data_IF_455441410084
#
_entry.id   IF_455441410084
#
_cell.length_a   1.000
_cell.length_b   1.000
_cell.length_c   1.000
_cell.angle_alpha   90.00
_cell.angle_beta   90.00
_cell.angle_gamma   90.00
#
_symmetry.space_group_name_H-M   'P 1'
#
loop_
_entity.id
_entity.type
_entity.pdbx_description
1 polymer ?
#
# COMPACT_ATOMS: atom_id res chain seq x y z
N UNK A 1 17.79 -32.11 -73.88
CA UNK A 1 18.50 -30.73 -73.66
C UNK A 1 17.12 -30.29 -72.62
N UNK A 2 17.18 -30.42 -71.28
CA UNK A 2 16.83 -29.34 -70.11
C UNK A 2 16.73 -27.55 -70.41
N UNK A 3 15.51 -27.07 -69.99
CA UNK A 3 15.10 -27.48 -68.62
C UNK A 3 13.74 -26.71 -68.71
N UNK A 4 12.87 -26.94 -67.30
CA UNK A 4 11.64 -26.54 -66.77
C UNK A 4 12.29 -25.81 -65.99
N UNK A 5 11.96 -24.42 -65.54
CA UNK A 5 11.32 -25.10 -63.74
C UNK A 5 9.76 -24.66 -63.65
N UNK A 6 9.52 -25.30 -62.30
CA UNK A 6 8.12 -25.23 -61.89
C UNK A 6 7.83 -24.20 -60.90
N UNK A 7 5.99 -24.04 -60.87
CA UNK A 7 5.15 -23.58 -59.82
C UNK A 7 5.23 -21.91 -59.58
N UNK A 8 4.08 -21.55 -59.12
CA UNK A 8 3.06 -22.20 -58.12
C UNK A 8 1.53 -21.64 -58.47
N UNK A 9 0.66 -22.49 -58.05
CA UNK A 9 -0.50 -22.06 -57.89
C UNK A 9 -0.96 -20.93 -57.35
N UNK A 10 -2.42 -20.42 -58.07
CA UNK A 10 -2.88 -19.04 -57.13
C UNK A 10 -3.36 -19.03 -56.14
N UNK A 11 -2.13 -18.24 -54.66
CA UNK A 11 -3.10 -18.51 -53.64
C UNK A 11 -4.04 -18.16 -53.15
N UNK A 12 -5.07 -18.61 -52.18
CA UNK A 12 -6.27 -17.45 -51.49
C UNK A 12 -5.44 -16.51 -50.53
N UNK A 13 -5.98 -15.31 -51.16
CA UNK A 13 -5.37 -14.15 -50.43
C UNK A 13 -5.61 -14.59 -48.81
N UNK A 14 -4.32 -14.30 -48.15
CA UNK A 14 -3.80 -13.54 -46.91
C UNK A 14 -4.85 -13.74 -45.80
N UNK A 15 -4.66 -14.11 -44.67
CA UNK A 15 -4.68 -14.31 -43.54
C UNK A 15 -4.32 -12.89 -42.76
N UNK A 16 -5.81 -11.53 -43.09
CA UNK A 16 -5.32 -10.42 -41.95
C UNK A 16 -6.06 -10.44 -41.09
N UNK A 17 -4.86 -10.71 -39.87
CA UNK A 17 -5.04 -10.39 -39.00
C UNK A 17 -6.11 -10.16 -37.86
N UNK A 18 -6.21 -10.91 -37.33
CA UNK A 18 -7.84 -10.01 -35.88
C UNK A 18 -7.37 -8.72 -35.46
N UNK A 19 -7.60 -7.89 -35.47
CA UNK A 19 -7.79 -6.58 -34.76
C UNK A 19 -7.52 -6.80 -33.25
N UNK A 20 -6.48 -6.11 -33.13
CA UNK A 20 -5.58 -5.96 -31.40
C UNK A 20 -6.93 -5.11 -30.60
N UNK A 21 -7.86 -5.53 -30.35
CA UNK A 21 -9.02 -5.11 -29.86
C UNK A 21 -8.05 -4.60 -28.24
N UNK A 22 -7.70 -3.28 -28.25
CA UNK A 22 -6.97 -2.75 -26.97
C UNK A 22 -8.38 -3.02 -26.06
N UNK A 23 -8.10 -3.38 -25.25
CA UNK A 23 -9.06 -4.20 -24.18
C UNK A 23 -8.48 -3.61 -23.08
N UNK A 24 -7.98 -1.97 -22.84
CA UNK A 24 -8.22 -1.54 -21.32
C UNK A 24 -8.62 -1.98 -20.43
N UNK A 25 -8.20 -2.88 -19.17
CA UNK A 25 -9.05 -3.32 -17.90
C UNK A 25 -8.29 -3.31 -16.94
N UNK A 26 -8.13 -2.42 -16.41
CA UNK A 26 -7.43 -2.03 -15.17
C UNK A 26 -8.34 -2.15 -14.07
N UNK A 27 -7.93 -3.24 -13.39
CA UNK A 27 -8.23 -3.77 -11.58
C UNK A 27 -7.75 -3.15 -10.79
N UNK A 28 -8.40 -2.11 -9.96
CA UNK A 28 -7.73 -1.43 -8.77
C UNK A 28 -8.94 -1.77 -7.49
N UNK A 29 -7.92 -2.81 -6.74
CA UNK A 29 -8.62 -3.09 -5.58
C UNK A 29 -8.73 -1.87 -4.26
N UNK A 30 -9.88 -0.90 -4.33
CA UNK A 30 -10.15 0.25 -2.79
C UNK A 30 -10.49 -0.72 -1.62
N UNK A 31 -9.82 -0.61 -0.49
CA UNK A 31 -10.60 -1.16 0.36
C UNK A 31 -11.64 0.10 1.00
N UNK A 32 -13.01 -0.59 1.19
CA UNK A 32 -13.72 0.97 1.64
C UNK A 32 -13.13 0.64 2.98
N UNK A 33 -13.28 2.61 3.48
CA UNK A 33 -13.26 3.36 4.66
C UNK A 33 -14.07 2.42 6.06
N UNK A 34 -13.55 2.04 7.14
CA UNK A 34 -13.80 1.41 8.04
C UNK A 34 -15.43 1.98 8.68
N UNK A 35 -16.54 1.70 8.43
CA UNK A 35 -17.63 1.83 9.21
C UNK A 35 -17.29 1.11 10.14
N UNK A 36 -17.56 2.08 11.74
CA UNK A 36 -18.00 1.25 12.56
C UNK A 36 -19.83 -0.01 12.83
N UNK A 37 -18.97 -1.23 12.98
CA UNK A 37 -20.12 -2.10 12.47
C UNK A 37 -20.75 -1.69 14.36
N UNK A 38 -21.63 -0.61 14.46
CA UNK A 38 -22.56 -0.75 15.89
C UNK A 38 -23.76 -1.58 14.45
N UNK A 39 -24.28 -3.00 15.47
CA UNK A 39 -24.56 -3.65 14.96
C UNK A 39 -26.19 -3.50 15.97
N UNK A 40 -27.41 -3.36 14.50
CA UNK A 40 -28.20 -3.46 13.97
C UNK A 40 -29.22 -4.62 14.73
N UNK A 41 -30.11 -3.94 15.84
CA UNK A 41 -31.82 -5.14 16.12
C UNK A 41 -32.62 -5.13 14.54
N UNK A 42 -32.80 -6.21 14.67
CA UNK A 42 -34.19 -6.24 13.54
C UNK A 42 -35.37 -5.11 13.26
N UNK A 43 -35.40 -4.88 12.11
CA UNK A 43 -37.35 -4.67 11.76
C UNK A 43 -37.31 -4.89 10.31
N UNK A 44 -38.21 -5.75 9.49
CA UNK A 44 -38.84 -5.88 8.14
C UNK A 44 -39.11 -5.05 7.13
N UNK A 45 -38.97 -5.53 6.23
CA UNK A 45 -38.99 -5.28 4.27
C UNK A 45 -39.69 -4.54 4.19
N UNK A 46 -40.40 -4.55 2.59
CA UNK A 46 -39.18 -4.72 1.37
C UNK A 46 -39.25 -3.43 0.09
N UNK A 47 -38.31 -3.28 -0.72
CA UNK A 47 -38.91 -3.72 -2.10
C UNK A 47 -37.46 -3.45 -3.30
N UNK A 48 -37.99 -4.22 -4.21
CA UNK A 48 -36.89 -4.18 -5.55
C UNK A 48 -35.22 -4.33 -6.02
N UNK A 49 -35.35 -5.64 -6.42
CA UNK A 49 -33.68 -5.78 -7.28
C UNK A 49 -33.88 -5.86 -9.10
N UNK A 50 -32.50 -5.91 -8.85
CA UNK A 50 -31.99 -6.72 -10.83
C UNK A 50 -31.42 -7.60 -9.81
N UNK A 51 -31.74 -8.35 -10.79
CA UNK A 51 -31.23 -10.08 -10.56
C UNK A 51 -29.54 -10.52 -10.42
N UNK A 52 -29.33 -11.25 -9.97
CA UNK A 52 -28.25 -11.57 -9.74
C UNK A 52 -28.07 -13.03 -9.80
N UNK A 53 -27.62 -13.70 -11.00
CA UNK A 53 -27.20 -15.14 -11.17
C UNK A 53 -26.59 -15.91 -10.22
N UNK A 54 -26.80 -16.65 -9.26
CA UNK A 54 -26.00 -17.08 -8.41
C UNK A 54 -25.60 -18.71 -9.19
N UNK A 55 -23.71 -18.90 -8.68
CA UNK A 55 -23.64 -20.13 -8.51
C UNK A 55 -23.74 -21.45 -7.18
N UNK A 56 -24.41 -21.95 -6.95
CA UNK A 56 -24.52 -22.90 -5.76
C UNK A 56 -23.12 -23.30 -5.58
N UNK A 57 -23.49 -23.28 -4.16
CA UNK A 57 -22.35 -24.54 -3.10
C UNK A 57 -21.20 -23.65 -2.40
N UNK A 58 -21.13 -22.28 -2.07
CA UNK A 58 -20.19 -21.93 -0.53
C UNK A 58 -20.53 -21.95 0.41
N UNK A 59 -20.94 -21.79 1.89
CA UNK A 59 -21.55 -21.39 3.02
C UNK A 59 -20.26 -20.16 3.67
N UNK A 60 -20.97 -19.60 3.96
CA UNK A 60 -20.67 -17.80 4.37
C UNK A 60 -20.04 -18.08 5.41
N UNK A 61 -18.49 -17.06 5.30
CA UNK A 61 -17.88 -16.12 6.84
C UNK A 61 -17.65 -15.14 5.81
N UNK A 62 -17.74 -13.73 6.44
CA UNK A 62 -17.82 -12.56 5.71
C UNK A 62 -16.18 -12.39 5.32
N UNK A 63 -16.03 -12.63 4.04
CA UNK A 63 -15.54 -11.30 3.45
C UNK A 63 -15.71 -11.64 1.82
N UNK A 64 -16.52 -10.75 1.43
CA UNK A 64 -17.31 -11.37 -0.30
C UNK A 64 -16.56 -10.09 -1.09
N UNK A 65 -15.33 -10.75 -1.23
CA UNK A 65 -14.54 -10.21 -2.30
C UNK A 65 -15.53 -10.80 -3.61
N UNK A 66 -15.94 -9.46 -4.61
CA UNK A 66 -16.38 -9.69 -5.95
C UNK A 66 -15.53 -10.08 -6.67
N UNK A 67 -15.03 -11.22 -7.17
CA UNK A 67 -14.17 -11.93 -7.97
C UNK A 67 -14.92 -10.89 -9.57
N UNK A 68 -14.10 -9.90 -9.83
CA UNK A 68 -14.02 -9.07 -11.19
C UNK A 68 -13.09 -9.72 -11.96
N UNK A 69 -12.98 -10.76 -13.21
CA UNK A 69 -11.98 -11.03 -13.69
C UNK A 69 -10.87 -10.29 -14.20
N UNK A 70 -9.91 -9.99 -13.44
CA UNK A 70 -8.41 -9.40 -13.42
C UNK A 70 -7.74 -9.66 -14.96
N UNK A 71 -7.86 -8.72 -16.17
CA UNK A 71 -6.47 -8.85 -16.93
C UNK A 71 -5.35 -7.77 -17.07
N UNK A 72 -5.77 -6.74 -16.20
CA UNK A 72 -4.40 -6.03 -15.68
C UNK A 72 -4.52 -6.12 -13.70
N UNK A 73 -3.55 -6.58 -13.35
CA UNK A 73 -3.78 -6.32 -11.88
C UNK A 73 -2.80 -5.19 -11.05
N UNK A 74 -3.10 -4.29 -10.64
CA UNK A 74 -3.05 -3.04 -9.88
C UNK A 74 -4.03 -3.37 -8.14
N UNK A 75 -3.20 -3.83 -7.17
CA UNK A 75 -4.07 -3.59 -6.29
C UNK A 75 -3.43 -2.16 -5.62
N UNK A 76 -4.33 -1.34 -5.17
CA UNK A 76 -3.89 -0.25 -4.08
C UNK A 76 -4.78 -0.64 -2.57
N UNK A 77 -3.89 -0.66 -1.67
CA UNK A 77 -3.99 -0.31 -0.43
C UNK A 77 -4.06 1.23 0.14
N UNK A 78 -5.27 1.57 0.57
CA UNK A 78 -5.43 2.81 1.00
C UNK A 78 -5.88 3.18 2.19
N UNK A 79 -6.71 1.92 2.80
CA UNK A 79 -7.22 2.33 4.11
C UNK A 79 -6.30 2.77 5.06
N UNK A 80 -6.29 3.54 5.76
CA UNK A 80 -5.33 4.13 7.33
C UNK A 80 -6.36 4.59 8.45
N UNK A 81 -5.79 4.43 9.35
CA UNK A 81 -6.42 4.97 10.64
C UNK A 81 -5.04 5.56 11.04
N UNK A 82 -5.35 6.97 11.76
CA UNK A 82 -4.43 7.87 12.23
C UNK A 82 -5.01 8.11 13.97
N UNK A 83 -4.03 7.10 14.41
CA UNK A 83 -3.79 7.58 16.35
C UNK A 83 -3.12 8.26 16.76
N UNK A 84 -2.97 9.27 16.79
CA UNK A 84 -1.77 10.35 17.15
C UNK A 84 -2.05 10.49 18.65
N UNK A 85 -0.64 10.86 19.28
CA UNK A 85 -0.23 10.89 20.61
C UNK A 85 0.76 10.32 21.02
N UNK A 86 1.55 11.16 22.40
CA UNK A 86 2.55 10.23 23.31
C UNK A 86 2.05 9.07 23.59
N UNK A 87 3.48 8.12 23.46
CA UNK A 87 3.34 6.59 23.41
C UNK A 87 2.45 5.81 24.60
N UNK A 88 2.62 6.49 25.99
CA UNK A 88 1.73 5.96 26.97
C UNK A 88 0.15 6.97 27.11
N UNK A 89 0.01 7.79 25.90
CA UNK A 89 -1.02 7.89 25.81
C UNK A 89 -2.27 7.42 25.24
N UNK A 90 -1.51 6.94 24.61
CA UNK A 90 -2.03 5.37 23.30
C UNK A 90 -2.48 4.53 24.19
N UNK A 91 -4.24 4.14 23.99
CA UNK A 91 -4.48 2.74 25.12
C UNK A 91 -3.94 1.81 23.71
N UNK A 92 -3.92 0.46 24.61
CA UNK A 92 -3.76 -0.52 23.67
C UNK A 92 -4.24 -1.39 22.76
N UNK A 93 -5.82 -0.78 22.97
CA UNK A 93 -6.66 -0.72 21.64
C UNK A 93 -6.76 -0.33 20.43
N UNK A 94 -6.01 1.80 20.99
CA UNK A 94 -6.41 2.00 19.44
C UNK A 94 -4.56 2.06 19.33
N UNK A 95 -3.51 1.30 19.71
CA UNK A 95 -2.53 0.87 19.20
C UNK A 95 -2.97 -0.60 17.99
N UNK A 96 -3.58 -1.68 18.55
CA UNK A 96 -3.99 -2.53 18.28
C UNK A 96 -4.74 -2.26 16.63
N UNK A 97 -5.79 -1.28 16.77
CA UNK A 97 -6.95 -0.97 15.90
C UNK A 97 -5.71 -0.34 14.70
N UNK A 98 -4.88 0.69 15.20
CA UNK A 98 -4.15 1.13 13.94
C UNK A 98 -2.97 0.23 13.29
N UNK A 99 -2.33 -0.98 14.06
CA UNK A 99 -1.97 -1.66 13.16
C UNK A 99 -2.53 -3.00 12.11
N UNK A 100 -4.15 -2.98 12.83
CA UNK A 100 -4.58 -3.96 11.79
C UNK A 100 -5.63 -3.39 10.79
N UNK A 101 -5.52 -1.67 11.00
CA UNK A 101 -6.08 -1.43 9.59
C UNK A 101 -5.21 -1.10 8.90
N UNK A 102 -3.85 -0.29 8.83
CA UNK A 102 -2.07 0.17 8.39
C UNK A 102 -1.34 -0.70 8.12
N UNK A 103 -1.34 -2.14 8.69
CA UNK A 103 -0.79 -3.79 8.43
C UNK A 103 -1.17 -4.46 7.83
N UNK A 104 -2.27 -5.37 8.69
CA UNK A 104 -2.61 -6.41 8.12
C UNK A 104 -3.96 -6.65 7.85
N UNK A 105 -4.68 -5.69 7.38
CA UNK A 105 -5.28 -5.36 6.55
C UNK A 105 -4.61 -5.56 5.05
N UNK A 106 -4.16 -4.80 4.92
CA UNK A 106 -2.84 -4.73 2.90
C UNK A 106 -2.67 -5.88 2.93
N UNK A 107 -1.73 -6.82 4.35
CA UNK A 107 -1.41 -7.96 3.98
C UNK A 107 -2.49 -8.96 3.80
N UNK A 108 -3.72 -9.04 4.48
CA UNK A 108 -4.42 -10.41 4.22
C UNK A 108 -4.91 -9.81 2.63
N UNK A 109 -5.55 -8.60 2.20
CA UNK A 109 -5.61 -8.00 0.77
C UNK A 109 -4.92 -9.27 -0.25
N UNK A 110 -3.19 -8.49 -0.12
CA UNK A 110 -2.47 -9.17 -0.85
C UNK A 110 -3.11 -11.08 -1.04
N UNK A 111 -2.60 -11.38 0.45
CA UNK A 111 -2.39 -12.87 0.36
C UNK A 111 -3.53 -13.51 -0.45
N UNK A 112 -4.64 -12.88 -0.17
CA UNK A 112 -5.99 -13.23 -1.16
C UNK A 112 -6.13 -13.22 -2.59
N UNK A 113 -5.08 -12.11 -2.93
CA UNK A 113 -4.94 -11.92 -4.71
C UNK A 113 -3.71 -12.53 -5.13
N UNK A 114 -2.33 -12.57 -4.42
CA UNK A 114 -1.57 -13.54 -4.59
C UNK A 114 -1.42 -15.14 -5.50
N UNK A 115 -2.33 -15.74 -5.24
CA UNK A 115 -2.56 -17.06 -6.01
C UNK A 115 -3.18 -16.48 -7.46
N UNK A 116 -3.91 -15.30 -7.81
CA UNK A 116 -4.39 -15.28 -8.54
C UNK A 116 -3.50 -14.67 -9.59
N UNK A 117 -2.46 -13.83 -9.19
CA UNK A 117 -1.01 -13.12 -10.23
C UNK A 117 -0.50 -14.03 -10.00
N UNK A 118 0.15 -14.93 -9.40
CA UNK A 118 1.14 -16.03 -9.29
C UNK A 118 0.47 -17.06 -10.47
N UNK A 119 -0.47 -17.10 -10.40
CA UNK A 119 -1.52 -18.51 -12.15
C UNK A 119 -0.95 -17.63 -13.03
N UNK A 120 -1.17 -16.29 -12.77
CA UNK A 120 -1.34 -15.27 -14.21
C UNK A 120 0.36 -14.77 -15.07
N UNK A 121 1.39 -15.13 -13.96
CA UNK A 121 2.83 -14.95 -13.89
C UNK A 121 2.67 -13.20 -14.02
N UNK A 122 1.97 -12.67 -13.71
CA UNK A 122 1.81 -11.13 -13.96
C UNK A 122 1.00 -10.53 -12.67
N UNK A 123 1.49 -8.82 -11.95
CA UNK A 123 0.89 -8.46 -11.14
C UNK A 123 1.34 -7.28 -10.78
N UNK A 124 0.84 -6.35 -9.83
CA UNK A 124 1.81 -5.13 -9.53
C UNK A 124 0.52 -4.92 -7.93
N UNK A 125 1.48 -5.08 -6.89
CA UNK A 125 1.03 -4.72 -5.55
C UNK A 125 1.56 -3.11 -5.40
N UNK A 126 0.64 -2.52 -4.90
CA UNK A 126 0.93 -1.25 -4.51
C UNK A 126 0.06 -0.58 -2.92
N UNK A 127 1.28 -0.42 -2.44
CA UNK A 127 1.06 -0.07 -0.80
C UNK A 127 1.16 1.29 -0.19
N UNK A 128 -0.03 1.86 0.19
CA UNK A 128 0.53 3.33 0.50
C UNK A 128 0.48 3.47 2.46
N UNK A 129 2.27 3.36 2.46
CA UNK A 129 3.00 3.81 3.65
C UNK A 129 2.93 5.17 3.72
N UNK A 130 3.98 5.63 4.23
CA UNK A 130 4.14 7.22 4.80
C UNK A 130 5.71 7.19 5.00
N UNK A 131 5.94 8.65 4.86
CA UNK A 131 7.34 8.90 5.30
C UNK A 131 7.85 8.54 6.91
N UNK A 132 6.38 8.96 7.33
CA UNK A 132 6.54 8.17 8.82
C UNK A 132 6.68 6.27 9.05
N UNK A 133 6.42 5.55 7.51
CA UNK A 133 7.43 4.54 7.28
C UNK A 133 9.01 4.18 7.63
N UNK A 134 9.55 5.15 7.39
CA UNK A 134 10.96 5.33 7.20
C UNK A 134 11.74 5.96 8.48
N UNK A 135 10.73 7.18 8.95
CA UNK A 135 11.39 8.35 9.59
C UNK A 135 10.32 8.20 11.11
N UNK A 136 11.14 7.73 12.19
CA UNK A 136 10.42 7.87 13.68
C UNK A 136 9.72 9.64 14.07
N UNK A 137 8.87 9.81 14.37
CA UNK A 137 8.49 11.25 15.10
C UNK A 137 7.75 11.15 16.01
N UNK A 138 7.93 12.35 17.36
CA UNK A 138 7.60 12.25 18.20
C UNK A 138 5.73 12.07 17.85
N UNK A 139 4.85 12.11 19.29
CA UNK A 139 3.38 11.75 18.41
C UNK A 139 3.23 11.15 17.73
N UNK A 140 3.55 9.95 17.02
CA UNK A 140 3.67 9.60 15.89
C UNK A 140 4.05 8.06 16.29
N UNK A 141 4.35 7.22 17.60
CA UNK A 141 5.01 6.23 17.22
C UNK A 141 3.73 5.16 17.01
N UNK A 142 2.61 4.81 17.16
CA UNK A 142 2.07 3.84 17.12
C UNK A 142 1.76 4.22 15.54
N UNK A 143 1.49 4.70 15.08
CA UNK A 143 1.34 5.37 13.61
C UNK A 143 3.07 4.38 12.69
N UNK A 144 3.77 5.15 13.38
CA UNK A 144 4.76 5.13 12.57
C UNK A 144 5.56 3.50 12.47
N UNK A 145 5.37 2.94 13.56
CA UNK A 145 4.93 1.46 13.30
C UNK A 145 4.73 0.64 13.05
N UNK A 146 3.25 1.30 12.95
CA UNK A 146 2.61 0.39 11.39
C UNK A 146 2.68 0.41 10.28
N UNK A 147 3.94 1.46 9.72
CA UNK A 147 4.55 1.86 8.47
C UNK A 147 5.17 1.49 8.26
N UNK A 148 6.64 1.33 9.31
CA UNK A 148 7.44 0.74 9.03
C UNK A 148 7.26 -1.15 8.94
N UNK A 149 5.94 -1.36 9.51
CA UNK A 149 5.70 -2.48 9.77
C UNK A 149 5.45 -3.01 7.49
N UNK A 150 4.65 -1.97 7.31
CA UNK A 150 4.48 -2.09 5.69
C UNK A 150 5.40 -2.48 4.66
N UNK A 151 6.50 -0.99 5.13
CA UNK A 151 7.90 -1.29 4.36
C UNK A 151 8.78 -2.37 5.03
N UNK A 152 8.92 -2.68 5.99
CA UNK A 152 9.60 -4.48 5.82
C UNK A 152 9.00 -5.58 5.06
N UNK A 153 7.61 -5.83 5.35
CA UNK A 153 6.64 -6.16 4.71
C UNK A 153 6.77 -6.32 3.12
N UNK A 154 6.53 -5.16 2.71
CA UNK A 154 6.33 -5.36 1.28
C UNK A 154 8.04 -5.31 0.68
N UNK A 155 8.93 -5.18 1.55
CA UNK A 155 10.65 -5.14 1.08
C UNK A 155 10.40 -6.63 0.85
N UNK A 156 10.26 -7.42 2.06
CA UNK A 156 10.53 -9.02 1.94
C UNK A 156 9.67 -10.00 1.30
N UNK A 157 8.12 -9.25 1.03
CA UNK A 157 7.51 -9.92 0.17
C UNK A 157 7.87 -9.96 -1.73
N UNK A 158 8.71 -8.42 -1.64
CA UNK A 158 9.10 -8.39 -3.26
C UNK A 158 10.01 -9.84 -3.65
N UNK A 159 10.76 -9.84 -2.72
CA UNK A 159 11.79 -11.85 -2.85
C UNK A 159 10.83 -12.80 -3.26
N UNK A 160 9.91 -12.77 -2.45
CA UNK A 160 9.37 -14.30 -2.54
C UNK A 160 8.24 -14.06 -4.11
N UNK A 161 8.29 -13.06 -4.90
CA UNK A 161 6.92 -12.66 -5.36
C UNK A 161 8.01 -12.38 -6.93
N UNK A 162 9.10 -12.03 -7.03
CA UNK A 162 9.65 -11.26 -7.99
C UNK A 162 9.55 -12.75 -8.71
N UNK A 163 10.07 -13.64 -8.46
CA UNK A 163 10.27 -14.82 -9.44
C UNK A 163 9.18 -15.27 -9.81
N UNK A 164 8.04 -14.85 -10.01
CA UNK A 164 7.02 -15.42 -10.91
C UNK A 164 5.85 -13.63 -11.59
N UNK A 165 7.12 -12.72 -11.77
CA UNK A 165 6.48 -11.37 -12.64
C UNK A 165 5.57 -10.75 -11.80
N UNK A 166 5.91 -10.68 -10.36
CA UNK A 166 4.94 -9.73 -9.59
C UNK A 166 5.62 -8.97 -8.84
N UNK A 167 4.95 -7.70 -9.36
CA UNK A 167 5.86 -6.15 -9.33
C UNK A 167 5.29 -5.62 -7.50
N UNK A 168 6.06 -5.20 -6.66
CA UNK A 168 5.90 -4.39 -5.88
C UNK A 168 6.04 -2.69 -5.95
N UNK A 169 5.24 -2.03 -5.21
CA UNK A 169 5.62 -0.61 -4.93
C UNK A 169 5.71 -0.09 -3.42
N UNK A 170 5.65 0.29 -2.83
CA UNK A 170 5.47 0.69 -1.81
C UNK A 170 5.34 2.74 -1.91
N UNK A 171 4.17 3.17 -1.84
CA UNK A 171 4.43 4.97 -1.87
C UNK A 171 4.46 4.88 -0.70
N UNK A 172 5.31 6.24 -0.07
CA UNK A 172 5.81 7.06 0.63
C UNK A 172 5.38 8.62 0.61
N UNK A 173 4.12 9.08 0.56
CA UNK A 173 3.66 10.37 1.00
C UNK A 173 3.88 11.49 1.86
N UNK A 174 4.84 12.01 1.63
CA UNK A 174 4.68 13.39 2.69
C UNK A 174 3.56 13.93 3.22
N UNK A 175 3.43 15.18 3.93
CA UNK A 175 2.22 16.01 3.70
C UNK A 175 1.50 16.32 2.93
N UNK A 176 0.63 15.27 2.51
CA UNK A 176 -0.60 16.22 1.28
C UNK A 176 -1.99 16.57 2.23
N UNK A 177 -2.47 17.35 1.40
CA UNK A 177 -3.69 17.79 1.50
C UNK A 177 -4.62 16.69 1.22
N UNK A 178 -4.89 15.82 2.27
CA UNK A 178 -6.03 14.74 2.41
C UNK A 178 -6.58 14.52 3.95
N UNK A 179 -7.48 14.12 3.76
CA UNK A 179 -8.78 14.01 5.37
C UNK A 179 -7.90 13.62 6.06
N UNK A 180 -6.59 12.92 6.23
CA UNK A 180 -5.83 12.68 7.21
C UNK A 180 -5.84 13.08 8.41
N UNK A 181 -5.75 14.56 8.76
CA UNK A 181 -5.85 15.27 9.84
C UNK A 181 -7.11 16.11 10.09
N UNK A 182 -8.24 15.57 9.51
CA UNK A 182 -9.69 15.98 10.20
C UNK A 182 -9.94 14.76 10.89
N UNK A 183 -11.04 15.17 12.12
CA UNK A 183 -11.54 15.17 12.80
C UNK A 183 -12.16 13.83 12.67
N UNK A 184 -12.39 13.26 11.35
CA UNK A 184 -13.14 12.08 10.97
C UNK A 184 -11.60 10.91 10.57
N UNK A 185 -11.30 11.20 10.55
CA UNK A 185 -9.57 10.24 10.18
C UNK A 185 -8.51 10.20 11.13
N UNK A 186 -8.64 11.62 12.21
CA UNK A 186 -7.48 10.81 13.39
C UNK A 186 -8.45 11.39 14.50
N UNK A 187 -7.94 10.11 15.23
CA UNK A 187 -8.03 10.08 16.63
C UNK A 187 -7.12 10.98 17.51
N UNK A 188 -7.39 12.38 18.04
CA UNK A 188 -6.68 12.76 19.04
C UNK A 188 -6.60 12.34 20.72
N UNK A 189 -5.32 12.50 20.93
CA UNK A 189 -5.65 11.96 22.49
C UNK A 189 -5.98 12.47 23.55
N UNK A 190 -6.50 12.15 24.42
CA UNK A 190 -6.65 13.66 25.61
C UNK A 190 -5.41 13.43 26.58
N UNK A 191 -5.60 14.40 27.03
CA UNK A 191 -3.98 14.70 28.22
C UNK A 191 -4.41 14.66 29.21
N UNK A 192 -3.87 12.70 29.65
CA UNK A 192 -4.49 12.29 30.51
C UNK A 192 -3.06 12.02 31.32
N UNK A 193 -2.38 12.56 31.07
CA UNK A 193 -0.77 12.97 31.59
C UNK A 193 -0.43 13.84 31.84
N UNK A 194 0.20 14.63 32.97
CA UNK A 194 0.43 15.40 33.06
C UNK A 194 1.32 16.53 33.05
N UNK A 195 2.46 15.39 32.46
CA UNK A 195 3.68 15.26 31.88
C UNK A 195 3.41 16.06 30.66
N UNK A 196 2.59 15.52 30.20
CA UNK A 196 2.49 15.50 28.21
C UNK A 196 1.48 16.63 28.27
N UNK A 197 0.99 17.00 28.82
CA UNK A 197 -0.89 17.41 28.81
C UNK A 197 -0.37 18.78 27.75
N UNK A 198 0.44 19.68 28.35
CA UNK A 198 1.30 21.49 27.74
C UNK A 198 0.94 20.99 26.24
N UNK A 199 1.93 19.91 26.07
CA UNK A 199 2.75 19.32 25.00
C UNK A 199 1.42 18.90 23.95
N UNK A 200 0.76 17.86 24.54
CA UNK A 200 -0.42 17.56 23.97
C UNK A 200 -1.17 18.46 23.32
N UNK A 201 -1.52 19.28 24.24
CA UNK A 201 -2.60 20.47 23.57
C UNK A 201 -1.82 21.22 22.64
N UNK A 202 -0.62 21.61 22.36
CA UNK A 202 0.14 22.37 21.49
C UNK A 202 0.17 21.57 20.32
N UNK A 203 0.62 20.56 20.09
CA UNK A 203 0.84 19.57 19.08
C UNK A 203 -0.56 19.51 18.26
N UNK A 204 -1.16 18.68 19.36
CA UNK A 204 -3.22 18.87 18.51
C UNK A 204 -3.40 20.21 17.92
N UNK A 205 -3.26 21.49 18.75
CA UNK A 205 -3.14 22.61 17.94
C UNK A 205 -2.66 22.80 16.73
N UNK A 206 -1.56 22.61 16.95
CA UNK A 206 -0.65 23.37 15.74
C UNK A 206 -0.85 22.07 14.68
N UNK A 207 -0.92 20.85 14.80
CA UNK A 207 -1.56 19.64 13.68
C UNK A 207 -2.73 19.74 12.70
N UNK A 208 -4.10 20.62 14.15
CA UNK A 208 -4.83 20.99 13.06
C UNK A 208 -4.66 22.13 12.39
N UNK A 209 -3.77 22.83 12.71
CA UNK A 209 -3.47 24.33 11.99
C UNK A 209 -3.58 24.41 10.62
N UNK A 210 -2.46 22.90 10.24
CA UNK A 210 -2.01 22.30 9.34
C UNK A 210 -2.96 21.88 8.09
N UNK A 211 -4.01 21.73 9.19
CA UNK A 211 -5.12 21.04 8.36
C UNK A 211 -5.76 22.17 7.19
N UNK A 212 -5.76 21.13 5.53
CA UNK A 212 -5.67 22.15 4.06
C UNK A 212 -4.68 22.91 3.79
N UNK A 213 -3.49 23.18 4.66
CA UNK A 213 -2.24 24.05 4.42
C UNK A 213 -0.96 23.21 3.82
N UNK A 214 -1.47 22.07 3.62
CA UNK A 214 -0.06 20.80 3.59
C UNK A 214 0.51 20.92 2.11
N UNK A 215 1.39 21.19 1.87
CA UNK A 215 2.03 21.40 0.31
C UNK A 215 2.04 20.43 -1.07
N UNK A 216 1.23 19.16 -0.21
CA UNK A 216 0.84 18.27 -1.34
C UNK A 216 -0.43 18.54 -1.96
N UNK A 217 -0.83 17.43 -3.17
CA UNK A 217 -1.63 17.92 -3.98
C UNK A 217 -1.81 16.63 -4.17
N UNK A 218 -3.16 16.03 -3.46
CA UNK A 218 -3.91 14.67 -3.62
C UNK A 218 -3.97 14.38 -5.42
N UNK A 219 -4.24 15.08 -6.30
CA UNK A 219 -4.53 15.07 -7.52
C UNK A 219 -3.16 14.70 -8.68
N UNK A 220 -2.18 15.39 -8.08
CA UNK A 220 -1.22 15.15 -8.81
C UNK A 220 -0.41 14.09 -7.77
N UNK A 221 -0.87 13.66 -6.69
CA UNK A 221 -0.52 11.88 -5.94
C UNK A 221 -0.80 11.35 -7.32
N UNK A 222 -2.34 11.27 -7.10
CA UNK A 222 -3.15 10.08 -8.09
C UNK A 222 -2.42 9.75 -9.77
N UNK A 223 -2.28 11.15 -10.33
CA UNK A 223 -1.80 11.29 -11.32
C UNK A 223 -0.10 10.52 -11.50
N UNK A 224 0.52 10.55 -10.26
CA UNK A 224 1.77 9.92 -10.05
C UNK A 224 2.16 8.39 -10.44
N UNK A 225 1.04 8.16 -9.18
CA UNK A 225 0.34 6.75 -9.09
C UNK A 225 0.47 6.40 -10.49
N UNK A 226 -0.76 6.84 -11.17
CA UNK A 226 -0.80 6.04 -12.63
C UNK A 226 0.49 5.74 -13.08
N UNK A 227 0.99 7.21 -13.32
CA UNK A 227 2.08 6.92 -13.98
C UNK A 227 3.50 5.72 -13.50
N UNK A 228 3.50 5.31 -12.66
CA UNK A 228 4.26 4.59 -11.79
C UNK A 228 3.76 2.87 -12.22
N UNK A 229 2.12 2.51 -12.22
CA UNK A 229 1.97 1.48 -11.82
C UNK A 229 2.05 1.31 -13.56
N UNK A 230 2.01 2.22 -15.07
CA UNK A 230 2.25 1.95 -16.16
C UNK A 230 3.58 2.03 -16.37
N UNK A 231 4.41 1.74 -15.56
CA UNK A 231 5.75 1.30 -15.98
C UNK A 231 6.14 0.01 -15.54
N UNK A 232 7.22 -0.43 -17.20
CA UNK A 232 7.33 -1.89 -17.45
C UNK A 232 7.87 -1.93 -16.19
N UNK A 233 8.99 -1.14 -15.65
CA UNK A 233 9.66 -1.92 -13.95
C UNK A 233 9.29 -0.40 -13.19
N UNK A 234 8.34 -0.64 -12.45
CA UNK A 234 7.89 0.76 -11.30
C UNK A 234 9.17 0.13 -10.45
N UNK A 235 9.11 1.20 -9.77
CA UNK A 235 10.47 1.61 -8.35
C UNK A 235 9.51 0.51 -7.58
N UNK A 236 10.46 0.06 -6.35
CA UNK A 236 9.94 -0.75 -5.10
C UNK A 236 9.60 0.46 -4.30
N UNK A 237 10.27 1.72 -4.01
CA UNK A 237 9.86 2.59 -3.20
C UNK A 237 9.43 4.10 -4.34
N UNK A 238 8.72 4.59 -3.68
CA UNK A 238 7.90 6.12 -4.41
C UNK A 238 7.89 7.28 -3.46
N UNK A 239 9.02 7.80 -3.25
CA UNK A 239 8.84 9.15 -2.27
C UNK A 239 8.03 9.86 -2.74
N UNK A 240 6.86 10.40 -2.28
CA UNK A 240 5.69 11.46 -2.92
C UNK A 240 5.88 12.57 -2.39
N UNK A 241 6.21 13.80 -2.51
CA UNK A 241 6.64 15.27 -2.06
C UNK A 241 8.00 15.60 -1.61
N UNK A 242 8.58 16.63 -1.81
CA UNK A 242 9.68 17.44 -1.61
C UNK A 242 10.03 16.41 -0.25
N UNK A 243 9.27 17.26 0.85
CA UNK A 243 9.23 16.47 2.40
C UNK A 243 9.59 15.20 2.39
N UNK A 244 8.85 14.34 1.97
CA UNK A 244 9.30 12.73 2.28
C UNK A 244 10.90 12.61 1.29
N UNK A 245 11.11 13.38 0.74
CA UNK A 245 12.54 12.81 -0.33
C UNK A 245 13.28 13.57 0.68
N UNK A 246 13.65 14.71 1.08
CA UNK A 246 14.25 15.39 1.97
C UNK A 246 14.86 14.64 3.19
N UNK A 247 13.26 14.09 4.08
CA UNK A 247 13.18 13.28 5.05
C UNK A 247 13.91 12.12 5.23
N UNK A 248 13.36 11.27 3.73
CA UNK A 248 14.31 10.01 3.73
C UNK A 248 15.57 10.15 3.28
N UNK A 249 16.36 11.07 2.54
CA UNK A 249 17.64 11.18 2.38
C UNK A 249 17.68 11.63 3.52
N UNK A 250 17.80 12.64 4.43
CA UNK A 250 18.31 13.11 6.18
C UNK A 250 18.45 11.29 6.82
N UNK A 251 17.81 10.47 6.97
CA UNK A 251 17.37 9.49 7.55
C UNK A 251 18.50 8.65 6.82
N UNK A 252 18.66 8.50 5.59
CA UNK A 252 19.45 7.12 5.37
C UNK A 252 20.86 7.71 5.32
N UNK A 253 21.23 9.26 5.36
CA UNK A 253 22.81 9.72 5.97
C UNK A 253 22.81 9.06 7.50
N UNK A 254 21.86 9.50 8.16
CA UNK A 254 22.17 9.49 9.25
C UNK A 254 22.47 7.52 9.67
N UNK A 255 21.41 6.84 9.35
CA UNK A 255 21.18 5.39 9.17
C UNK A 255 22.96 4.77 8.75
N UNK A 256 23.57 5.27 8.23
CA UNK A 256 25.00 5.35 7.51
C UNK A 256 25.76 5.86 8.91
N UNK A 257 25.71 6.86 9.27
CA UNK A 257 26.86 7.32 9.85
C UNK A 257 26.67 6.36 10.91
N UNK A 258 25.66 6.60 11.97
CA UNK A 258 25.43 5.00 13.09
C UNK A 258 25.98 3.99 12.82
N UNK A 259 25.46 3.42 11.36
CA UNK A 259 26.71 1.94 10.76
C UNK A 259 27.95 2.52 10.94
N UNK A 260 28.39 3.40 10.35
CA UNK A 260 30.21 3.45 10.51
C UNK A 260 30.81 3.70 11.60
N UNK A 261 29.82 4.78 12.72
CA UNK A 261 30.28 4.41 13.94
C UNK A 261 30.70 2.91 14.43
N UNK A 262 29.48 2.34 14.54
CA UNK A 262 29.91 1.32 15.09
C UNK A 262 30.45 -0.11 14.10
N UNK A 263 31.03 0.25 13.22
CA UNK A 263 31.46 -0.73 12.10
C UNK A 263 32.57 -1.84 12.83
N UNK A 264 33.53 -1.15 13.99
CA UNK A 264 34.17 -1.98 14.57
C UNK A 264 33.91 -2.81 15.63
N UNK A 265 33.03 -2.31 16.81
CA UNK A 265 32.95 -3.05 17.57
C UNK A 265 31.34 -4.25 17.13
N UNK A 266 30.89 -3.69 15.93
CA UNK A 266 29.47 -4.32 15.19
C UNK A 266 30.29 -5.50 14.63
N UNK A 267 31.75 -5.70 14.01
CA UNK A 267 32.47 -6.10 12.57
C UNK A 267 32.78 -7.33 13.97
N UNK A 268 33.55 -6.75 15.22
CA UNK A 268 34.15 -7.87 15.63
C UNK A 268 33.59 -8.94 16.69
N UNK A 269 32.61 -8.98 16.21
CA UNK A 269 31.04 -9.88 16.89
C UNK A 269 31.18 -11.50 16.35
N UNK A 270 32.16 -12.09 15.59
CA UNK A 270 32.16 -12.63 14.74
C UNK A 270 33.16 -13.88 15.35
N UNK A 271 33.02 -15.29 15.44
CA UNK A 271 34.08 -15.82 16.31
C UNK A 271 34.77 -16.12 15.76
N UNK A 272 36.03 -15.99 16.66
CA UNK A 272 37.45 -16.02 16.39
C UNK A 272 38.37 -17.54 15.58
N UNK A 273 37.51 -18.52 15.39
CA UNK A 273 37.68 -19.75 14.65
C UNK A 273 36.75 -19.47 13.09
N UNK A 274 35.94 -18.77 12.67
CA UNK A 274 35.65 -18.38 11.75
C UNK A 274 36.42 -17.52 10.98
N UNK A 275 37.59 -17.63 10.01
CA UNK A 275 38.98 -17.00 9.51
C UNK A 275 37.63 -16.37 8.45
N UNK A 276 37.96 -14.73 8.64
CA UNK A 276 37.49 -13.82 7.83
C UNK A 276 38.81 -13.03 7.03
#
# INVERSE_FOLDING_TARGET
>A
MSPTPRRPPCLPRSASNPRRRSVDRRCVYLLPEGRSIAAPRATTAPSASPSLTSCPGTPPSAARSRCVRARESAGWHNAGNFYAGFFEEISPEHMHRQTETNLYGPMNVTRAVLPVMREQRDGHIMTLSSIAGLVGAEFNAAYAASKFGVEGWMESLHHDIAPYNIRTTVVEPGFFRTELLVDASTTWPEPTIDDYAARTTATVKAWKSINGQQPGDPVKLARALLTVADRAEPPQRFLAGADAIDGATAEAQELLAQAEASRELGGDLAHDDTGA
#
